data_IF_838164967340
#
_entry.id   IF_838164967340
#
_cell.length_a   1.000
_cell.length_b   1.000
_cell.length_c   1.000
_cell.angle_alpha   90.00
_cell.angle_beta   90.00
_cell.angle_gamma   90.00
#
_symmetry.space_group_name_H-M   'P 1'
#
loop_
_entity.id
_entity.type
_entity.pdbx_description
1 polymer ?
#
# COMPACT_ATOMS: atom_id res chain seq x y z
N UNK A 1 -16.06 13.90 -6.08
CA UNK A 1 -16.94 14.43 -6.65
C UNK A 1 -16.19 16.46 -7.20
N UNK A 2 -17.09 17.11 -5.95
CA UNK A 2 -16.57 18.69 -6.02
C UNK A 2 -15.25 19.26 -6.18
N UNK A 3 -14.33 18.17 -5.44
CA UNK A 3 -12.81 18.20 -5.50
C UNK A 3 -12.07 18.00 -6.63
N UNK A 4 -12.83 16.76 -7.59
CA UNK A 4 -12.59 16.72 -8.80
C UNK A 4 -12.86 17.50 -9.86
N UNK A 5 -14.24 18.08 -9.43
CA UNK A 5 -14.89 19.28 -10.62
C UNK A 5 -14.36 20.79 -10.11
N UNK A 6 -14.17 20.81 -9.20
CA UNK A 6 -13.43 22.65 -8.75
C UNK A 6 -12.03 22.24 -8.69
N UNK A 7 -10.86 21.02 -9.16
CA UNK A 7 -9.54 21.08 -8.71
C UNK A 7 -9.74 20.54 -7.23
N UNK A 8 -7.95 20.79 -7.28
CA UNK A 8 -7.43 20.60 -5.80
C UNK A 8 -5.63 20.51 -6.20
N UNK A 9 -5.16 21.05 -5.00
CA UNK A 9 -3.89 21.50 -4.78
C UNK A 9 -2.70 20.12 -5.33
N UNK A 10 -1.92 20.32 -6.25
CA UNK A 10 -0.84 19.70 -6.16
C UNK A 10 0.41 19.42 -5.22
N UNK A 11 0.00 18.39 -4.49
CA UNK A 11 0.92 18.41 -3.16
C UNK A 11 2.46 17.96 -3.59
N UNK A 12 3.63 18.42 -2.49
CA UNK A 12 5.15 18.46 -2.42
C UNK A 12 5.44 16.87 -3.30
N UNK A 13 4.89 15.82 -2.23
CA UNK A 13 4.85 14.43 -2.79
C UNK A 13 4.42 13.88 -3.86
N UNK A 14 3.19 14.70 -4.52
CA UNK A 14 2.54 13.89 -5.59
C UNK A 14 3.87 14.83 -6.96
N UNK A 15 4.23 16.02 -6.87
CA UNK A 15 5.09 16.68 -7.70
C UNK A 15 5.84 16.02 -7.47
N UNK A 16 6.92 15.53 -6.86
CA UNK A 16 8.02 14.53 -7.13
C UNK A 16 7.54 13.41 -7.72
N UNK A 17 6.82 13.05 -7.20
CA UNK A 17 6.23 11.69 -7.96
C UNK A 17 6.56 11.86 -9.78
N UNK A 18 5.50 12.92 -9.80
CA UNK A 18 5.34 13.23 -11.26
C UNK A 18 6.72 13.63 -12.04
N UNK A 19 7.76 14.14 -11.18
CA UNK A 19 8.58 14.63 -11.69
C UNK A 19 9.52 13.47 -13.03
N UNK A 20 9.00 12.11 -12.23
CA UNK A 20 9.64 11.07 -13.04
C UNK A 20 8.78 10.36 -13.61
N UNK A 21 7.83 10.58 -13.35
CA UNK A 21 6.29 9.54 -13.92
C UNK A 21 5.24 10.25 -14.83
N UNK A 22 5.56 11.67 -14.74
CA UNK A 22 4.23 12.44 -15.02
C UNK A 22 4.86 12.10 -16.97
N UNK A 23 5.29 12.55 -17.60
CA UNK A 23 5.97 12.60 -19.00
C UNK A 23 5.52 10.95 -19.45
N UNK A 24 6.42 10.16 -18.44
CA UNK A 24 6.72 8.97 -19.23
C UNK A 24 5.65 7.84 -18.99
N UNK A 25 4.77 8.15 -17.74
CA UNK A 25 3.54 7.04 -17.42
C UNK A 25 2.37 8.00 -18.03
N UNK A 26 1.92 8.86 -16.81
CA UNK A 26 0.69 9.52 -16.74
C UNK A 26 0.06 10.70 -17.95
N UNK A 27 1.24 10.83 -19.02
CA UNK A 27 0.95 12.07 -19.98
C UNK A 27 1.35 11.54 -20.89
N UNK A 28 0.68 10.16 -21.23
CA UNK A 28 0.87 9.60 -22.56
C UNK A 28 -0.73 9.07 -23.37
N UNK A 29 -1.84 9.37 -22.40
CA UNK A 29 -3.12 9.94 -23.44
C UNK A 29 -3.28 11.39 -23.43
N UNK A 30 -3.93 11.73 -24.27
CA UNK A 30 -4.36 13.11 -24.37
C UNK A 30 -4.78 14.18 -23.08
N UNK A 31 -5.82 13.17 -23.03
CA UNK A 31 -6.29 13.87 -21.37
C UNK A 31 -5.64 13.49 -20.03
N UNK A 32 -5.06 12.29 -19.66
CA UNK A 32 -3.61 12.44 -18.81
C UNK A 32 -2.68 13.75 -19.14
N UNK A 33 -2.10 13.89 -20.55
CA UNK A 33 -1.60 15.12 -20.50
C UNK A 33 -2.14 16.47 -20.20
N UNK A 34 -3.16 16.47 -20.69
CA UNK A 34 -3.86 17.54 -20.30
C UNK A 34 -4.36 17.44 -18.53
N UNK A 35 -4.41 16.81 -17.94
CA UNK A 35 -4.26 16.95 -16.54
C UNK A 35 -3.17 16.92 -15.69
N UNK A 36 -2.09 16.90 -16.96
CA UNK A 36 -0.75 17.23 -15.57
C UNK A 36 -0.17 18.37 -15.88
N UNK A 37 -0.18 19.14 -17.60
CA UNK A 37 0.48 20.16 -17.84
C UNK A 37 -0.16 21.46 -18.04
N UNK A 38 0.23 22.64 -18.22
CA UNK A 38 0.20 23.94 -18.05
C UNK A 38 0.08 24.10 -19.97
N UNK A 39 -0.86 24.99 -20.42
CA UNK A 39 -0.60 25.81 -21.75
C UNK A 39 0.29 25.97 -22.10
N UNK A 40 1.30 25.96 -21.53
CA UNK A 40 2.99 26.06 -22.01
C UNK A 40 4.01 24.98 -21.84
N UNK A 41 3.41 23.71 -21.89
CA UNK A 41 3.72 22.15 -21.70
C UNK A 41 4.61 21.79 -21.14
N UNK A 42 4.50 22.52 -19.81
CA UNK A 42 4.92 22.56 -18.30
C UNK A 42 4.54 21.70 -17.36
N UNK A 43 4.80 20.76 -17.09
CA UNK A 43 4.27 19.95 -15.40
C UNK A 43 3.58 20.59 -14.43
N UNK A 44 2.33 20.64 -14.32
CA UNK A 44 2.15 21.51 -13.11
C UNK A 44 2.97 21.82 -11.33
N UNK A 45 3.30 22.61 -10.81
CA UNK A 45 4.01 22.61 -9.35
C UNK A 45 3.20 22.26 -8.84
N UNK A 46 4.53 22.36 -7.59
CA UNK A 46 3.44 22.88 -6.14
C UNK A 46 2.48 23.47 -5.74
N UNK A 47 1.32 23.22 -5.64
CA UNK A 47 0.18 24.32 -5.35
C UNK A 47 -0.64 24.49 -6.11
N UNK A 48 0.01 24.45 -7.57
CA UNK A 48 -1.02 24.40 -8.48
C UNK A 48 -2.29 23.75 -8.68
N UNK A 49 -3.15 23.75 -8.97
CA UNK A 49 -4.88 23.32 -9.06
C UNK A 49 -4.70 22.34 -10.30
N UNK A 50 -4.50 21.05 -10.02
CA UNK A 50 -5.26 19.89 -10.71
C UNK A 50 -6.58 19.66 -11.00
N UNK A 51 -6.87 19.72 -12.46
CA UNK A 51 -8.81 18.54 -12.69
C UNK A 51 -8.73 18.03 -13.88
N UNK A 52 -8.41 16.74 -12.60
CA UNK A 52 -8.63 15.67 -14.36
C UNK A 52 -10.12 15.91 -15.28
N UNK A 53 -10.23 15.46 -16.47
CA UNK A 53 -10.98 15.89 -16.77
C UNK A 53 -12.12 14.96 -16.98
N UNK A 54 -13.15 15.27 -17.39
CA UNK A 54 -14.49 14.24 -17.24
C UNK A 54 -14.15 13.35 -15.48
N UNK A 55 -13.35 13.13 -14.62
CA UNK A 55 -13.45 12.87 -13.83
C UNK A 55 -14.43 12.33 -12.53
N UNK A 56 -14.67 14.05 -12.59
CA UNK A 56 -15.89 14.05 -11.83
C UNK A 56 -17.81 13.97 -12.03
N UNK A 57 -17.48 13.67 -13.84
CA UNK A 57 -18.56 13.24 -14.53
C UNK A 57 -19.12 11.54 -14.16
N UNK A 58 -17.67 11.02 -14.40
CA UNK A 58 -17.84 9.83 -13.96
C UNK A 58 -18.13 9.49 -12.97
N UNK A 59 -17.43 10.16 -11.46
CA UNK A 59 -18.01 10.04 -10.13
C UNK A 59 -19.42 10.53 -9.96
N UNK A 60 -20.17 11.31 -10.71
CA UNK A 60 -21.16 11.43 -10.64
C UNK A 60 -22.18 10.83 -10.60
N UNK A 61 -22.03 10.20 -12.33
CA UNK A 61 -22.29 8.64 -12.60
C UNK A 61 -22.66 6.99 -11.94
N UNK A 62 -21.43 7.29 -11.41
CA UNK A 62 -21.20 6.27 -10.30
C UNK A 62 -21.98 6.46 -8.86
N UNK A 63 -22.33 7.31 -8.39
CA UNK A 63 -23.00 8.03 -7.42
C UNK A 63 -24.17 7.88 -7.30
N UNK A 64 -25.12 7.95 -8.32
CA UNK A 64 -26.27 8.10 -9.05
C UNK A 64 -26.69 6.80 -9.65
N UNK A 65 -26.14 6.11 -10.40
CA UNK A 65 -26.36 4.78 -10.82
C UNK A 65 -25.94 3.54 -9.95
N UNK A 66 -25.07 3.41 -8.88
CA UNK A 66 -23.91 2.82 -8.84
C UNK A 66 -23.05 2.26 -9.43
N UNK A 67 -22.37 1.46 -9.10
CA UNK A 67 -21.13 0.80 -9.24
C UNK A 67 -21.48 -0.10 -10.65
N UNK A 68 -22.19 -0.50 -11.14
CA UNK A 68 -22.75 -1.16 -12.38
C UNK A 68 -22.43 -0.67 -13.76
N UNK A 69 -22.54 0.97 -13.46
CA UNK A 69 -22.11 1.60 -14.45
C UNK A 69 -20.82 1.86 -15.02
N UNK A 70 -20.01 1.28 -13.86
CA UNK A 70 -18.44 0.99 -13.91
C UNK A 70 -17.66 -0.38 -14.90
N UNK A 71 -18.93 -1.16 -14.04
CA UNK A 71 -18.57 -2.64 -14.88
C UNK A 71 -19.40 -3.36 -16.31
N UNK A 72 -20.46 -2.61 -16.33
CA UNK A 72 -21.42 -2.97 -17.37
C UNK A 72 -22.17 -1.96 -18.20
N UNK A 73 -21.95 -0.69 -17.89
CA UNK A 73 -22.13 0.74 -18.34
C UNK A 73 -21.81 1.43 -19.01
N UNK A 74 -22.21 2.51 -19.51
CA UNK A 74 -21.18 3.76 -20.53
C UNK A 74 -19.85 3.27 -20.13
N UNK A 75 -19.19 3.65 -18.65
CA UNK A 75 -17.70 3.78 -18.19
C UNK A 75 -17.26 2.14 -18.52
N UNK A 76 -17.80 1.38 -18.74
CA UNK A 76 -17.15 -0.20 -19.09
C UNK A 76 -16.97 0.14 -20.67
N UNK A 77 -18.20 0.44 -21.32
CA UNK A 77 -17.63 0.53 -22.82
C UNK A 77 -16.97 1.26 -23.19
N UNK A 78 -17.05 2.34 -22.18
CA UNK A 78 -15.52 3.69 -22.80
C UNK A 78 -13.64 2.87 -22.50
N UNK A 79 -13.76 2.20 -21.28
CA UNK A 79 -12.84 1.20 -20.81
C UNK A 79 -12.25 -0.02 -22.10
N UNK A 80 -13.18 -0.58 -22.09
CA UNK A 80 -13.16 -1.87 -23.46
C UNK A 80 -13.02 -1.26 -24.72
N UNK A 81 -13.73 -0.37 -25.26
CA UNK A 81 -13.10 0.51 -26.43
C UNK A 81 -12.21 1.17 -26.33
N UNK A 82 -11.76 1.53 -25.58
CA UNK A 82 -10.26 2.07 -25.36
C UNK A 82 -9.03 1.48 -25.19
N UNK A 83 -9.48 0.03 -24.51
CA UNK A 83 -8.47 -1.03 -24.77
C UNK A 83 -8.43 -1.61 -25.93
N UNK A 84 -9.31 -1.97 -26.54
CA UNK A 84 -9.47 -2.47 -27.46
C UNK A 84 -8.78 -2.11 -29.39
N UNK A 85 -9.33 -0.51 -28.91
CA UNK A 85 -8.49 0.50 -30.21
C UNK A 85 -6.94 0.50 -29.90
N UNK A 86 -6.69 0.85 -28.44
CA UNK A 86 -5.14 0.41 -28.29
C UNK A 86 -4.62 -1.06 -28.44
N UNK A 87 -5.01 -2.01 -28.66
CA UNK A 87 -4.49 -3.47 -28.86
C UNK A 87 -4.54 -4.20 -27.60
N UNK A 88 -5.14 -3.48 -26.67
CA UNK A 88 -5.18 -4.11 -25.65
C UNK A 88 -6.29 -5.52 -25.08
N UNK A 89 -6.29 -6.41 -24.31
CA UNK A 89 -7.16 -7.24 -24.40
C UNK A 89 -8.45 -7.47 -23.40
N UNK A 90 -8.18 -6.61 -22.52
CA UNK A 90 -9.65 -5.97 -21.71
C UNK A 90 -10.73 -5.92 -22.67
N UNK A 91 -12.12 -6.82 -21.85
CA UNK A 91 -13.16 -6.63 -22.70
C UNK A 91 -14.24 -6.47 -22.02
N UNK A 92 -15.56 -6.11 -22.39
CA UNK A 92 -16.59 -6.13 -21.35
C UNK A 92 -17.22 -7.33 -20.88
N UNK A 93 -16.81 -8.23 -21.57
CA UNK A 93 -17.35 -9.52 -20.43
C UNK A 93 -16.01 -9.37 -19.18
N UNK A 94 -15.12 -9.07 -19.58
CA UNK A 94 -13.89 -8.89 -18.10
C UNK A 94 -14.76 -8.41 -17.22
N UNK A 95 -15.20 -6.90 -17.56
CA UNK A 95 -15.55 -5.81 -16.73
C UNK A 95 -16.75 -6.69 -16.20
N UNK A 96 -17.62 -6.99 -16.99
CA UNK A 96 -19.07 -7.55 -16.30
C UNK A 96 -19.32 -8.84 -15.24
N UNK A 97 -18.28 -9.54 -15.81
CA UNK A 97 -18.17 -10.94 -14.87
C UNK A 97 -17.21 -10.82 -13.73
N UNK A 98 -16.37 -8.81 -13.45
CA UNK A 98 -15.94 -9.06 -11.99
C UNK A 98 -16.70 -9.05 -10.74
N UNK A 99 -16.64 -9.68 -10.05
CA UNK A 99 -17.04 -9.55 -8.17
C UNK A 99 -15.99 -9.40 -7.63
N UNK A 100 -16.35 -8.15 -6.15
CA UNK A 100 -15.65 -8.60 -5.22
C UNK A 100 -16.03 -9.78 -4.47
N UNK A 101 -14.16 -10.58 -3.69
CA UNK A 101 -14.24 -11.46 -3.03
C UNK A 101 -14.15 -11.45 -1.56
N UNK A 102 -14.45 -11.95 -0.54
CA UNK A 102 -15.11 -12.00 0.76
C UNK A 102 -14.32 -13.19 1.31
N UNK A 103 -12.80 -12.76 2.22
CA UNK A 103 -12.12 -13.20 2.69
C UNK A 103 -11.78 -14.27 4.11
N UNK A 104 -11.50 -14.45 4.43
CA UNK A 104 -11.74 -14.57 6.19
C UNK A 104 -10.21 -13.97 6.24
N UNK A 105 -10.08 -13.17 7.07
CA UNK A 105 -8.55 -12.81 7.37
C UNK A 105 -7.46 -13.34 8.06
N UNK A 106 -6.18 -12.92 8.04
CA UNK A 106 -5.24 -13.80 8.83
C UNK A 106 -5.54 -12.92 10.19
N UNK A 107 -5.29 -13.20 11.47
CA UNK A 107 -5.88 -13.06 13.17
C UNK A 107 -3.97 -13.09 13.50
N UNK A 108 -4.04 -12.00 14.27
CA UNK A 108 -2.64 -12.14 14.84
C UNK A 108 -2.43 -11.68 16.17
N UNK A 109 -2.47 -11.61 17.45
CA UNK A 109 -2.32 -10.77 18.30
C UNK A 109 -0.79 -10.52 19.04
N UNK A 110 -1.03 -8.77 19.13
CA UNK A 110 0.16 -8.07 19.14
C UNK A 110 0.16 -7.06 20.78
N UNK A 111 0.48 -6.73 21.55
CA UNK A 111 0.69 -6.00 22.46
C UNK A 111 -1.01 -6.06 23.48
N UNK A 112 -1.69 -7.05 22.92
CA UNK A 112 -3.03 -7.32 23.71
C UNK A 112 -3.98 -6.80 23.16
N UNK A 113 -3.67 -6.19 21.31
CA UNK A 113 -4.59 -6.29 20.16
C UNK A 113 -4.67 -7.89 19.94
N UNK A 114 -5.79 -7.80 19.29
CA UNK A 114 -6.08 -8.45 17.79
C UNK A 114 -5.94 -8.08 16.75
N UNK A 115 -5.04 -8.71 15.68
CA UNK A 115 -5.33 -7.76 14.54
C UNK A 115 -5.48 -8.66 13.10
N UNK A 116 -6.55 -8.14 12.62
CA UNK A 116 -6.82 -8.72 11.22
C UNK A 116 -6.29 -7.93 9.94
N UNK A 117 -5.60 -9.15 9.24
CA UNK A 117 -4.83 -8.25 8.43
C UNK A 117 -5.36 -9.41 6.76
N UNK A 118 -5.13 -8.87 5.40
CA UNK A 118 -5.38 -9.90 4.27
C UNK A 118 -4.86 -11.00 4.06
N UNK A 119 -5.94 -11.98 3.66
CA UNK A 119 -5.31 -13.40 3.89
C UNK A 119 -4.78 -13.40 1.75
N UNK A 120 -3.90 -15.11 1.99
CA UNK A 120 -3.56 -14.87 -0.11
C UNK A 120 -4.92 -14.84 -0.35
N UNK A 121 -4.66 -14.59 -2.17
CA UNK A 121 -3.41 -14.24 -2.18
C UNK A 121 -2.98 -13.35 -2.29
N UNK A 122 -3.15 -12.49 -1.64
CA UNK A 122 -2.21 -11.24 -1.07
C UNK A 122 -1.46 -11.37 -0.53
N UNK A 123 0.02 -11.13 -0.54
CA UNK A 123 1.31 -11.22 0.31
C UNK A 123 1.53 -10.95 0.96
N UNK A 124 0.96 -9.23 1.11
CA UNK A 124 1.35 -8.61 2.29
C UNK A 124 0.72 -8.97 3.27
N UNK A 125 -0.01 -9.04 3.97
CA UNK A 125 -0.62 -9.90 5.12
C UNK A 125 -0.43 -11.23 5.69
N UNK A 126 0.08 -11.75 5.00
CA UNK A 126 0.95 -13.18 5.55
C UNK A 126 2.32 -13.00 5.64
N UNK A 127 2.86 -11.95 4.94
CA UNK A 127 4.46 -11.29 5.30
C UNK A 127 4.78 -10.48 6.87
N UNK A 128 3.07 -9.49 6.81
CA UNK A 128 3.21 -8.79 7.68
C UNK A 128 3.14 -9.44 9.19
N UNK A 129 2.00 -10.48 9.04
CA UNK A 129 1.85 -11.33 10.04
C UNK A 129 3.66 -11.95 10.38
N UNK A 130 3.93 -12.72 9.62
CA UNK A 130 5.20 -13.86 9.88
C UNK A 130 6.51 -12.66 10.68
N UNK A 131 6.17 -11.05 9.90
CA UNK A 131 7.32 -9.97 10.47
C UNK A 131 6.82 -10.29 12.33
N UNK A 132 5.58 -9.82 12.30
CA UNK A 132 4.91 -9.76 13.39
C UNK A 132 5.60 -10.64 14.58
N UNK A 133 5.12 -12.20 14.06
CA UNK A 133 5.22 -13.34 14.70
C UNK A 133 6.98 -13.50 15.45
N UNK A 134 7.75 -13.44 14.15
CA UNK A 134 9.14 -13.20 14.82
C UNK A 134 9.83 -12.15 15.31
N UNK A 135 8.97 -11.07 15.98
CA UNK A 135 9.27 -10.43 16.84
C UNK A 135 8.00 -10.79 18.50
N UNK A 136 7.32 -11.70 18.39
CA UNK A 136 6.73 -12.02 19.43
C UNK A 136 6.96 -12.15 20.76
N UNK A 137 8.46 -12.39 20.88
CA UNK A 137 8.81 -13.29 21.65
C UNK A 137 9.56 -11.90 22.36
N UNK A 138 9.77 -10.86 22.08
CA UNK A 138 10.46 -9.55 22.56
C UNK A 138 8.91 -8.82 23.23
N UNK A 139 9.90 -8.62 24.71
CA UNK A 139 8.53 -7.48 25.22
C UNK A 139 9.48 -6.40 24.74
N UNK A 140 9.07 -5.70 23.75
CA UNK A 140 9.91 -4.66 23.32
C UNK A 140 9.32 -3.45 23.85
N UNK A 141 10.20 -2.43 25.34
CA UNK A 141 9.62 -1.43 25.79
C UNK A 141 10.21 -0.01 24.89
N UNK A 142 10.97 -0.59 23.68
CA UNK A 142 11.42 0.69 23.31
C UNK A 142 12.79 -0.17 22.28
N UNK A 143 13.45 1.22 21.46
CA UNK A 143 13.78 0.51 20.55
C UNK A 143 15.91 0.69 20.67
N UNK A 144 15.99 -0.77 21.40
CA UNK A 144 17.51 -0.93 21.53
C UNK A 144 18.17 -1.25 20.31
N UNK A 145 19.47 -1.40 20.62
CA UNK A 145 20.33 -2.37 19.32
C UNK A 145 20.02 -4.18 19.65
N UNK A 146 19.20 -4.44 20.50
CA UNK A 146 18.44 -6.33 20.25
C UNK A 146 17.69 -6.37 19.53
N UNK A 147 16.31 -5.12 19.93
CA UNK A 147 15.15 -5.35 18.89
C UNK A 147 15.26 -4.73 17.90
N UNK A 148 16.19 -3.84 17.65
CA UNK A 148 16.37 -3.34 16.39
C UNK A 148 17.11 -4.31 15.50
N UNK A 149 17.80 -5.18 15.90
CA UNK A 149 18.78 -6.52 15.54
C UNK A 149 17.58 -7.51 15.20
N UNK A 150 16.66 -7.77 15.89
CA UNK A 150 15.49 -8.76 15.69
C UNK A 150 14.66 -7.99 14.80
N UNK A 151 14.23 -7.00 14.95
CA UNK A 151 13.44 -6.36 13.60
C UNK A 151 14.19 -6.40 12.18
N UNK A 152 15.83 -6.02 12.14
CA UNK A 152 16.00 -6.28 11.10
C UNK A 152 16.07 -7.29 10.29
N UNK A 153 16.31 -8.61 11.65
CA UNK A 153 16.16 -10.00 11.23
C UNK A 153 14.69 -10.35 10.47
N UNK A 154 14.26 -10.15 11.18
CA UNK A 154 13.00 -10.95 10.90
C UNK A 154 12.22 -10.28 9.26
N UNK A 155 12.41 -9.11 9.25
CA UNK A 155 12.27 -8.13 7.61
C UNK A 155 13.13 -8.81 6.90
N UNK A 156 14.54 -9.00 6.77
CA UNK A 156 15.12 -9.97 6.20
C UNK A 156 15.02 -11.51 5.77
N UNK A 157 14.57 -12.01 6.92
CA UNK A 157 13.97 -13.35 6.49
C UNK A 157 12.57 -13.68 6.05
N UNK A 158 11.94 -12.74 6.43
CA UNK A 158 10.79 -12.75 5.57
C UNK A 158 10.79 -12.41 4.59
N UNK A 159 10.79 -11.58 3.72
CA UNK A 159 11.15 -11.02 2.69
C UNK A 159 12.10 -11.81 1.32
N UNK A 160 12.94 -12.17 2.08
CA UNK A 160 13.56 -14.08 1.43
C UNK A 160 12.38 -14.96 1.55
N UNK A 161 11.74 -15.65 2.43
CA UNK A 161 11.03 -16.60 2.29
C UNK A 161 10.07 -15.85 0.85
N UNK A 162 9.32 -15.05 1.20
CA UNK A 162 8.47 -14.10 0.20
C UNK A 162 8.99 -14.95 -1.22
N UNK A 163 10.11 -14.00 -1.62
CA UNK A 163 10.87 -14.17 -3.14
C UNK A 163 11.48 -15.45 -3.65
N UNK A 164 11.36 -16.62 -2.51
CA UNK A 164 11.88 -17.87 -3.10
C UNK A 164 10.63 -18.51 -3.08
N UNK A 165 9.54 -18.38 -2.37
CA UNK A 165 8.81 -19.23 -2.14
C UNK A 165 6.93 -18.60 -2.91
N UNK A 166 6.68 -17.53 -1.66
CA UNK A 166 5.53 -16.51 -2.35
C UNK A 166 5.51 -16.26 -4.07
N UNK A 167 6.48 -15.68 -3.97
CA UNK A 167 5.77 -14.41 -5.93
C UNK A 167 6.08 -16.12 -6.82
N UNK A 168 6.73 -17.20 -6.95
CA UNK A 168 6.48 -17.61 -7.97
C UNK A 168 5.69 -19.33 -7.13
N UNK A 169 4.88 -19.22 -6.29
CA UNK A 169 4.25 -20.12 -5.85
C UNK A 169 2.71 -20.10 -6.92
N UNK A 170 2.56 -21.55 -7.04
CA UNK A 170 1.50 -21.80 -7.98
C UNK A 170 0.58 -21.93 -6.87
N UNK A 171 0.36 -22.12 -6.09
CA UNK A 171 -0.73 -22.33 -4.50
C UNK A 171 0.52 -21.03 -3.76
N UNK A 172 -0.13 -20.42 -3.59
CA UNK A 172 -0.05 -19.09 -2.62
C UNK A 172 -0.50 -18.97 -1.48
N UNK A 173 -1.47 -19.86 -1.45
CA UNK A 173 -1.86 -20.11 0.45
C UNK A 173 -1.42 -20.99 0.91
N UNK A 174 -0.63 -22.34 0.60
CA UNK A 174 0.08 -23.10 0.78
C UNK A 174 1.77 -22.52 1.51
N UNK A 175 2.09 -21.54 0.15
CA UNK A 175 3.41 -21.46 1.08
C UNK A 175 3.30 -19.84 2.03
N UNK A 176 2.26 -19.39 2.21
CA UNK A 176 1.33 -18.40 2.92
C UNK A 176 1.55 -18.94 4.55
N UNK A 177 1.17 -19.85 4.40
CA UNK A 177 0.80 -20.81 5.61
C UNK A 177 2.46 -21.20 5.81
N UNK A 178 3.07 -21.93 5.13
CA UNK A 178 4.69 -22.53 5.36
C UNK A 178 5.25 -21.15 6.01
N UNK A 179 5.03 -19.77 5.59
CA UNK A 179 5.72 -18.76 6.26
C UNK A 179 5.44 -18.29 7.51
N UNK A 180 4.12 -18.51 7.82
CA UNK A 180 3.26 -18.19 9.08
C UNK A 180 3.95 -18.94 9.92
N UNK A 181 4.26 -20.48 9.23
CA UNK A 181 4.22 -21.36 10.46
C UNK A 181 6.00 -21.31 10.80
N UNK A 182 6.55 -20.90 9.42
CA UNK A 182 8.49 -21.03 10.05
C UNK A 182 8.93 -19.85 10.64
N UNK A 183 7.49 -18.75 11.11
CA UNK A 183 7.49 -17.23 11.65
C UNK A 183 7.73 -17.82 12.91
N UNK A 184 6.19 -18.60 13.46
CA UNK A 184 6.20 -19.08 14.54
C UNK A 184 7.08 -19.91 15.17
N UNK A 185 8.20 -20.40 14.36
CA UNK A 185 8.96 -21.47 14.92
C UNK A 185 10.62 -21.46 14.59
N UNK A 186 10.77 -19.93 14.48
CA UNK A 186 12.27 -19.33 14.49
C UNK A 186 13.13 -19.57 13.03
N UNK A 187 12.21 -19.87 11.98
CA UNK A 187 13.14 -20.92 10.65
C UNK A 187 12.60 -19.91 9.91
N UNK A 188 13.59 -18.91 9.16
CA UNK A 188 13.13 -17.97 8.14
C UNK A 188 14.57 -17.60 7.89
N UNK A 189 14.58 -17.53 6.56
CA UNK A 189 15.54 -16.89 5.50
C UNK A 189 15.28 -16.73 4.10
N UNK A 190 16.16 -15.13 4.03
CA UNK A 190 15.74 -14.54 3.04
C UNK A 190 15.70 -14.04 0.93
N UNK A 191 15.44 -12.94 0.41
CA UNK A 191 15.90 -12.03 -0.42
C UNK A 191 14.37 -11.85 -1.22
N UNK A 192 13.95 -10.33 -1.69
CA UNK A 192 13.52 -9.61 -3.43
C UNK A 192 12.19 -8.69 -3.13
N UNK A 193 11.80 -7.69 -3.62
CA UNK A 193 11.30 -6.29 -4.04
C UNK A 193 9.70 -6.12 -3.95
N UNK A 194 9.61 -4.61 -4.83
CA UNK A 194 8.96 -3.40 -4.95
C UNK A 194 7.88 -3.19 -5.46
N UNK A 195 6.66 -2.49 -5.34
CA UNK A 195 6.51 -1.48 -6.14
C UNK A 195 5.21 -0.16 -5.47
N UNK A 196 4.26 0.53 -6.29
CA UNK A 196 3.42 1.91 -5.34
C UNK A 196 1.98 1.55 -5.23
N UNK A 197 1.61 2.71 -4.09
CA UNK A 197 0.17 2.41 -3.78
C UNK A 197 -0.03 3.11 -2.74
N UNK A 198 -1.43 3.24 -2.71
CA UNK A 198 -2.26 4.35 -2.06
C UNK A 198 -3.05 3.70 -0.42
N UNK A 199 -3.10 4.47 0.74
CA UNK A 199 -4.10 3.94 1.34
C UNK A 199 -4.95 4.89 2.06
N UNK A 200 -6.44 3.99 2.72
CA UNK A 200 -7.20 5.15 3.39
C UNK A 200 -7.67 4.15 4.37
N UNK A 201 -7.65 5.00 5.67
CA UNK A 201 -8.10 4.50 7.14
C UNK A 201 -9.07 5.19 7.97
N UNK A 202 -10.48 4.27 8.34
CA UNK A 202 -11.68 4.60 8.68
C UNK A 202 -11.97 4.19 10.08
N UNK A 203 -12.53 5.13 10.98
CA UNK A 203 -13.03 4.84 12.43
C UNK A 203 -14.44 5.25 12.84
N UNK A 204 -15.27 5.36 12.88
CA UNK A 204 -16.53 5.36 13.88
C UNK A 204 -16.85 5.29 15.42
N UNK A 205 -17.47 5.74 15.87
CA UNK A 205 -17.93 6.20 17.25
C UNK A 205 -18.24 4.78 17.84
N UNK A 206 -19.03 3.78 16.83
CA UNK A 206 -19.73 2.27 17.11
C UNK A 206 -18.31 1.26 16.89
N UNK A 207 -17.35 1.62 17.18
CA UNK A 207 -16.34 0.77 16.84
C UNK A 207 -16.16 0.19 15.68
N UNK A 208 -16.48 0.59 14.31
CA UNK A 208 -16.50 -0.15 13.37
C UNK A 208 -15.03 0.66 12.86
N UNK A 209 -13.70 -0.23 12.10
CA UNK A 209 -12.68 0.16 11.29
C UNK A 209 -12.57 -0.62 9.99
N UNK A 210 -12.49 0.44 8.82
CA UNK A 210 -12.13 -0.03 7.30
C UNK A 210 -10.92 0.77 7.06
N UNK A 211 -10.10 -0.11 6.60
CA UNK A 211 -8.30 -0.09 6.05
C UNK A 211 -8.57 -0.66 4.71
N UNK A 212 -8.72 0.55 3.72
CA UNK A 212 -8.60 0.37 2.63
C UNK A 212 -7.04 0.90 1.62
N UNK A 213 -6.77 0.00 0.93
CA UNK A 213 -5.17 -0.41 -0.02
C UNK A 213 -5.60 -0.46 -1.39
N UNK A 214 -5.30 0.28 -2.07
CA UNK A 214 -5.71 0.16 -3.41
C UNK A 214 -4.12 0.76 -4.11
N UNK A 215 -3.86 0.14 -5.37
CA UNK A 215 -2.99 -0.11 -5.96
C UNK A 215 -3.37 0.50 -7.65
N UNK A 216 -2.71 1.02 -8.44
CA UNK A 216 -2.89 0.79 -10.26
C UNK A 216 -1.53 0.42 -10.59
N UNK A 217 -0.51 -0.40 -10.05
CA UNK A 217 1.08 -0.60 -10.18
C UNK A 217 1.59 0.77 -10.39
N UNK A 218 2.73 0.12 -11.33
CA UNK A 218 3.28 1.66 -12.09
C UNK A 218 2.26 2.90 -12.82
N UNK A 219 0.84 2.58 -13.14
CA UNK A 219 0.46 2.97 -13.76
C UNK A 219 0.47 2.44 -15.25
N UNK A 220 -0.76 2.17 -16.47
CA UNK A 220 -0.64 1.67 -17.36
C UNK A 220 0.05 3.04 -18.86
N UNK A 221 -0.40 4.56 -17.98
CA UNK A 221 0.04 5.23 -18.77
C UNK A 221 -1.42 5.70 -20.39
N UNK A 222 -2.17 4.59 -19.84
CA UNK A 222 -3.35 5.26 -20.58
C UNK A 222 -4.98 5.58 -19.76
N UNK A 223 -5.39 6.74 -20.15
CA UNK A 223 -6.98 7.21 -19.46
C UNK A 223 -7.71 6.76 -20.51
N UNK A 224 -8.99 6.17 -19.94
CA UNK A 224 -9.90 5.74 -20.65
C UNK A 224 -10.65 7.23 -21.67
N UNK A 225 -10.87 7.10 -22.92
CA UNK A 225 -11.25 8.91 -22.99
C UNK A 225 -12.40 8.91 -22.57
N UNK A 226 -12.90 10.61 -22.26
CA UNK A 226 -13.88 11.02 -21.75
C UNK A 226 -14.54 10.02 -20.09
N UNK A 227 -13.05 9.31 -19.68
CA UNK A 227 -13.56 9.10 -18.39
C UNK A 227 -13.05 9.94 -17.05
N UNK A 228 -11.81 10.33 -17.65
CA UNK A 228 -11.18 10.73 -16.56
C UNK A 228 -10.52 9.83 -15.23
N UNK A 229 -10.29 8.34 -16.21
CA UNK A 229 -10.18 7.07 -15.34
C UNK A 229 -8.43 6.77 -15.82
N UNK A 230 -7.37 6.64 -15.24
CA UNK A 230 -6.51 6.28 -15.27
C UNK A 230 -6.43 4.60 -15.32
N UNK A 231 -6.12 3.82 -16.10
CA UNK A 231 -5.80 1.91 -16.48
C UNK A 231 -4.59 1.89 -15.79
N UNK A 232 -4.91 0.76 -14.85
CA UNK A 232 -3.76 0.21 -13.89
C UNK A 232 -2.51 -0.78 -14.62
N UNK A 233 -1.18 -0.60 -13.95
CA UNK A 233 -0.91 -1.51 -14.37
C UNK A 233 -0.09 -3.08 -13.98
N UNK A 234 -1.17 -3.64 -13.06
CA UNK A 234 -0.59 -4.55 -12.35
C UNK A 234 -0.14 -5.57 -12.20
N UNK A 235 -1.04 -6.42 -13.52
CA UNK A 235 0.09 -7.38 -14.39
C UNK A 235 1.11 -7.19 -14.80
N UNK A 236 1.57 -5.95 -14.96
CA UNK A 236 2.91 -5.32 -15.54
C UNK A 236 4.09 -5.09 -14.10
N UNK A 237 3.25 -5.62 -13.05
CA UNK A 237 4.59 -5.51 -11.84
C UNK A 237 5.11 -6.54 -11.68
N UNK A 238 6.36 -6.65 -12.47
CA UNK A 238 7.29 -8.13 -12.96
C UNK A 238 7.45 -8.85 -11.33
N UNK A 239 7.95 -7.81 -10.17
CA UNK A 239 7.65 -7.69 -8.80
C UNK A 239 7.07 -8.21 -8.11
N UNK A 240 5.70 -8.36 -8.73
CA UNK A 240 4.65 -9.52 -7.75
C UNK A 240 4.25 -10.49 -8.81
N UNK A 241 4.23 -10.44 -10.47
CA UNK A 241 4.24 -11.25 -10.83
C UNK A 241 5.20 -12.06 -11.86
N UNK A 242 6.11 -12.29 -11.27
CA UNK A 242 7.68 -13.06 -11.37
C UNK A 242 7.34 -14.44 -12.68
N UNK A 243 6.23 -14.66 -12.57
CA UNK A 243 6.05 -15.84 -13.29
C UNK A 243 5.78 -15.19 -15.01
N UNK A 244 5.85 -14.27 -14.52
CA UNK A 244 5.17 -13.16 -16.39
C UNK A 244 4.15 -12.88 -16.32
N UNK A 245 3.41 -12.38 -17.51
CA UNK A 245 2.10 -12.53 -18.11
C UNK A 245 0.85 -13.62 -18.06
N UNK A 246 1.54 -14.62 -18.29
CA UNK A 246 1.17 -16.06 -18.03
C UNK A 246 1.12 -16.78 -17.09
N UNK A 247 1.33 -16.31 -16.20
CA UNK A 247 1.07 -17.19 -14.47
C UNK A 247 0.31 -17.70 -14.47
N UNK A 248 -1.19 -17.30 -15.14
CA UNK A 248 -2.12 -17.77 -14.09
C UNK A 248 -3.25 -18.52 -15.33
N UNK A 249 -4.44 -18.91 -14.77
CA UNK A 249 -5.39 -18.84 -15.70
C UNK A 249 -6.28 -17.82 -15.94
N UNK A 250 -7.27 -17.19 -17.11
CA UNK A 250 -7.89 -15.88 -17.14
C UNK A 250 -8.93 -16.28 -16.08
N UNK A 251 -8.78 -14.70 -15.34
CA UNK A 251 -9.78 -14.09 -14.32
C UNK A 251 -9.05 -14.74 -12.82
N UNK A 252 -7.78 -15.38 -13.00
CA UNK A 252 -6.97 -15.35 -11.56
C UNK A 252 -6.66 -13.98 -10.96
N UNK A 253 -6.53 -14.23 -9.42
CA UNK A 253 -6.45 -13.19 -8.99
C UNK A 253 -4.34 -12.73 -8.66
N UNK A 254 -4.54 -11.77 -8.80
CA UNK A 254 -2.88 -11.46 -8.98
C UNK A 254 -2.23 -10.82 -7.50
N UNK A 255 -1.36 -11.68 -7.16
CA UNK A 255 -1.13 -11.37 -6.01
C UNK A 255 -0.36 -9.60 -5.67
N UNK A 256 -0.37 -9.87 -3.92
CA UNK A 256 -0.65 -7.77 -3.65
C UNK A 256 0.55 -7.81 -2.43
N UNK A 257 1.12 -6.55 -2.51
CA UNK A 257 1.86 -6.65 -1.07
C UNK A 257 1.23 -5.81 -0.04
N UNK A 258 0.03 -5.30 -0.83
CA UNK A 258 -1.09 -4.88 0.29
C UNK A 258 -1.62 -5.62 1.65
N UNK A 259 -0.88 -5.07 2.69
CA UNK A 259 -1.46 -5.14 3.99
C UNK A 259 -2.45 -4.16 5.06
N UNK A 260 -3.83 -3.55 4.34
CA UNK A 260 -4.60 -3.24 4.96
C UNK A 260 -5.01 -4.10 6.60
N UNK A 261 -4.60 -3.37 7.54
CA UNK A 261 -5.07 -4.32 8.67
C UNK A 261 -6.10 -3.07 9.87
N UNK A 262 -7.18 -3.84 10.82
CA UNK A 262 -8.08 -3.88 11.67
C UNK A 262 -7.34 -4.37 12.79
N UNK A 263 -7.29 -3.44 13.72
CA UNK A 263 -6.82 -4.34 15.20
C UNK A 263 -7.90 -3.98 16.26
N UNK A 264 -8.36 -4.59 17.61
CA UNK A 264 -9.18 -4.54 18.58
C UNK A 264 -9.08 -5.01 19.71
N UNK A 265 -9.04 -3.73 20.65
CA UNK A 265 -8.88 -4.58 21.93
C UNK A 265 -9.98 -3.94 22.91
N UNK A 266 -10.75 -4.54 23.00
CA UNK A 266 -12.07 -4.18 24.14
C UNK A 266 -13.05 -3.53 22.97
N UNK A 267 -13.39 -2.16 23.61
CA UNK A 267 -14.07 -1.41 22.60
C UNK A 267 -13.25 -0.50 21.43
N UNK A 268 -11.65 -0.55 21.93
CA UNK A 268 -10.67 0.30 21.09
C UNK A 268 -10.55 -0.32 19.66
N UNK A 269 -10.57 0.83 18.56
CA UNK A 269 -10.73 -0.11 17.19
C UNK A 269 -9.79 0.73 16.27
N UNK A 270 -8.33 0.07 15.71
CA UNK A 270 -7.77 0.86 14.90
C UNK A 270 -7.91 0.35 13.83
N UNK A 271 -7.82 1.46 12.49
CA UNK A 271 -7.78 0.89 11.07
C UNK A 271 -6.25 1.65 10.54
N UNK A 272 -5.92 0.93 9.98
CA UNK A 272 -3.98 1.37 9.15
C UNK A 272 -3.82 0.15 8.28
N UNK A 273 -2.68 1.30 7.28
CA UNK A 273 -2.02 0.50 6.33
C UNK A 273 -1.17 1.73 5.93
N UNK A 274 -0.69 1.45 4.48
CA UNK A 274 0.22 2.06 3.89
C UNK A 274 0.50 1.65 2.70
N UNK A 275 0.76 2.14 1.64
CA UNK A 275 1.55 2.55 0.39
C UNK A 275 2.89 2.29 0.67
N UNK A 276 3.83 2.02 -0.30
CA UNK A 276 5.25 2.06 -0.32
C UNK A 276 6.00 0.68 -1.03
N UNK A 277 4.80 -0.19 -1.85
CA UNK A 277 5.79 -1.22 -2.51
C UNK A 277 6.11 -2.60 -1.39
N UNK A 278 7.28 -2.71 -1.30
CA UNK A 278 7.82 -3.92 -0.38
C UNK A 278 8.08 -3.30 0.76
N UNK A 279 7.90 -2.13 1.05
CA UNK A 279 8.35 -1.08 2.49
C UNK A 279 6.58 -1.30 2.95
N UNK A 280 5.95 -1.51 2.72
CA UNK A 280 4.55 -1.64 2.84
C UNK A 280 4.58 -2.63 4.13
N UNK A 281 5.07 -3.66 4.15
CA UNK A 281 5.18 -4.48 5.43
C UNK A 281 6.11 -4.45 6.44
N UNK A 282 6.90 -3.64 6.37
CA UNK A 282 8.31 -3.09 6.84
C UNK A 282 7.92 -1.85 7.90
N UNK A 283 7.22 -1.36 6.89
CA UNK A 283 6.67 0.13 7.84
C UNK A 283 5.34 0.02 8.50
N UNK A 284 4.64 -1.41 8.08
CA UNK A 284 3.44 -1.43 8.48
C UNK A 284 3.79 -2.01 10.32
N UNK A 285 4.86 -3.04 10.25
CA UNK A 285 5.18 -4.02 11.03
C UNK A 285 5.62 -2.48 12.17
N UNK A 286 6.75 -1.80 11.82
CA UNK A 286 7.08 -1.13 13.10
C UNK A 286 6.03 0.24 13.57
N UNK A 287 5.49 0.61 12.70
CA UNK A 287 4.45 1.26 13.46
C UNK A 287 3.87 0.33 13.82
N UNK A 288 3.24 -0.75 13.64
CA UNK A 288 2.18 -1.76 14.87
C UNK A 288 3.08 -2.10 15.95
N UNK A 289 4.03 -2.36 16.49
CA UNK A 289 5.21 -2.41 17.20
C UNK A 289 5.07 -1.34 17.89
N UNK A 290 5.46 0.65 17.46
CA UNK A 290 5.89 1.51 17.83
C UNK A 290 4.30 1.42 18.75
N UNK A 291 2.96 1.30 18.22
CA UNK A 291 1.57 1.52 18.74
C UNK A 291 0.71 0.66 20.05
N UNK A 292 1.55 -0.80 19.06
CA UNK A 292 0.05 -1.49 19.97
C UNK A 292 1.14 -1.90 21.10
N UNK A 293 2.56 -2.63 20.80
CA UNK A 293 3.43 -2.87 21.82
C UNK A 293 3.94 -2.17 22.55
N UNK A 294 5.06 -0.32 22.50
CA UNK A 294 6.19 0.12 22.87
C UNK A 294 4.54 1.06 23.51
N UNK A 295 3.36 1.04 23.01
CA UNK A 295 2.71 2.42 23.29
C UNK A 295 3.17 3.97 23.10
N UNK A 296 3.47 4.00 22.12
CA UNK A 296 4.09 5.33 21.29
C UNK A 296 2.72 6.18 20.95
N UNK A 297 2.11 7.59 21.42
CA UNK A 297 1.23 8.35 20.50
C UNK A 297 1.22 7.81 19.10
N UNK A 298 -0.15 7.59 18.42
CA UNK A 298 -0.96 7.39 17.22
C UNK A 298 0.32 8.26 16.40
N UNK A 299 0.58 9.84 16.49
CA UNK A 299 1.67 10.97 15.91
C UNK A 299 3.45 10.27 15.77
N UNK A 300 3.81 10.15 17.19
CA UNK A 300 5.00 9.70 17.38
C UNK A 300 5.14 8.13 16.50
N UNK A 301 4.59 7.05 16.43
CA UNK A 301 4.31 5.95 15.95
C UNK A 301 4.50 5.80 13.99
N UNK A 302 3.70 6.90 13.92
CA UNK A 302 3.57 6.93 12.79
C UNK A 302 4.84 7.67 11.99
N UNK A 303 5.35 8.69 12.57
CA UNK A 303 6.60 9.72 12.35
C UNK A 303 7.86 9.08 12.90
N UNK A 304 8.03 7.99 13.75
CA UNK A 304 9.30 7.46 14.05
C UNK A 304 10.02 6.90 12.86
N UNK A 305 11.40 6.94 12.98
CA UNK A 305 11.92 6.87 11.78
C UNK A 305 12.28 5.18 11.93
N UNK A 306 12.42 4.89 10.67
CA UNK A 306 12.24 3.60 9.95
C UNK A 306 13.92 3.26 9.32
N UNK A 307 13.66 1.57 9.49
CA UNK A 307 14.73 1.02 8.80
C UNK A 307 13.87 -0.18 7.73
N UNK A 308 14.78 -1.03 6.68
CA UNK A 308 13.94 -1.26 5.76
C UNK A 308 15.27 -2.17 4.93
N UNK A 309 15.25 -3.66 5.39
CA UNK A 309 15.95 -4.27 4.33
C UNK A 309 15.49 -4.37 2.92
N UNK A 310 16.50 -3.79 2.31
CA UNK A 310 16.00 -3.81 0.79
C UNK A 310 16.92 -4.73 0.04
N UNK A 311 16.10 -6.01 -0.11
CA UNK A 311 16.07 -6.93 -0.83
C UNK A 311 15.95 -6.86 -2.37
N UNK A 312 16.44 -5.45 -2.87
CA UNK A 312 15.35 -5.90 -4.00
C UNK A 312 17.01 -5.21 -5.48
N UNK A 313 17.82 -5.15 -5.17
CA UNK A 313 19.36 -5.12 -5.45
C UNK A 313 20.15 -6.61 -5.57
N UNK A 314 21.52 -6.94 -6.42
CA UNK A 314 21.87 -7.86 -6.26
C UNK A 314 22.70 -8.46 -5.21
N UNK A 315 22.74 -7.38 -3.88
CA UNK A 315 23.00 -7.39 -2.92
C UNK A 315 21.91 -6.44 -1.88
N UNK A 316 21.70 -7.45 -0.64
CA UNK A 316 21.13 -7.13 0.38
C UNK A 316 21.57 -5.49 1.07
N UNK A 317 20.55 -4.87 1.37
CA UNK A 317 20.98 -3.81 1.95
C UNK A 317 20.57 -3.28 3.07
N UNK A 318 20.94 -3.03 4.30
CA UNK A 318 20.04 -1.91 5.38
C UNK A 318 19.86 -0.66 5.04
N UNK A 319 19.04 -0.28 5.00
CA UNK A 319 18.60 1.29 4.32
C UNK A 319 17.54 1.37 5.43
N UNK A 320 17.71 2.78 6.41
CA UNK A 320 17.53 3.67 7.62
C UNK A 320 17.21 5.18 7.49
N UNK A 321 16.61 5.46 8.36
CA UNK A 321 16.37 6.95 8.62
C UNK A 321 17.12 7.30 9.70
N UNK A 322 17.46 8.50 10.03
CA UNK A 322 18.47 9.04 10.77
C UNK A 322 17.80 8.96 12.12
N UNK A 323 18.63 8.86 13.46
CA UNK A 323 17.94 9.40 14.40
C UNK A 323 17.20 7.59 15.41
N UNK A 324 17.58 6.34 14.31
CA UNK A 324 18.10 5.48 15.04
C UNK A 324 19.37 4.89 15.81
N UNK A 325 19.66 4.63 17.24
CA UNK A 325 20.68 3.91 17.13
C UNK A 325 20.37 2.13 16.25
N UNK A 326 21.62 2.05 15.26
CA UNK A 326 21.58 1.13 14.44
C UNK A 326 22.58 -0.19 15.00
N UNK A 327 22.20 -1.40 14.76
CA UNK A 327 23.01 -2.06 15.72
C UNK A 327 24.11 -2.61 14.25
N UNK A 328 24.87 -3.27 14.97
CA UNK A 328 26.42 -3.60 13.82
C UNK A 328 25.47 -4.61 13.08
N UNK A 329 25.60 -4.63 11.73
CA UNK A 329 24.88 -5.72 11.19
C UNK A 329 25.89 -5.72 9.74
N UNK A 330 25.79 -7.46 9.17
CA UNK A 330 26.73 -7.46 7.87
C UNK A 330 26.15 -7.22 6.79
N UNK A 331 25.27 -5.57 6.77
CA UNK A 331 24.61 -5.75 5.85
C UNK A 331 25.44 -3.86 5.13
N UNK A 332 25.24 -3.78 3.97
CA UNK A 332 25.86 -2.90 3.72
C UNK A 332 24.73 -1.21 3.97
N UNK A 333 24.88 -0.45 4.80
CA UNK A 333 24.04 0.32 5.25
C UNK A 333 23.92 1.68 4.84
N UNK A 334 22.96 2.05 4.32
CA UNK A 334 22.66 3.65 3.61
C UNK A 334 21.77 4.31 4.85
N UNK A 335 22.08 5.68 5.25
CA UNK A 335 21.05 5.91 5.79
C UNK A 335 20.85 7.27 5.12
N UNK A 336 19.74 8.01 5.23
CA UNK A 336 19.02 8.91 5.29
C UNK A 336 19.28 9.63 6.04
N UNK A 337 19.12 11.36 5.85
CA UNK A 337 19.36 12.44 6.77
C UNK A 337 18.59 12.86 7.52
N UNK A 338 16.83 12.29 6.33
CA UNK A 338 15.54 12.68 6.37
C UNK A 338 14.80 12.21 6.30
N UNK A 339 13.73 12.13 7.53
CA UNK A 339 12.40 11.38 6.53
C UNK A 339 12.15 11.18 5.81
N UNK A 340 11.94 10.45 4.73
CA UNK A 340 11.98 10.43 3.18
C UNK A 340 10.65 9.37 2.68
N UNK A 341 9.78 9.46 1.59
CA UNK A 341 8.90 9.22 1.03
C UNK A 341 9.06 7.26 0.12
N UNK A 342 10.34 6.75 0.36
CA UNK A 342 10.67 5.76 0.85
C UNK A 342 10.83 4.47 1.09
N UNK A 343 10.15 5.36 2.25
CA UNK A 343 9.83 4.11 3.57
C UNK A 343 8.33 3.74 4.03
N UNK A 344 7.53 4.41 2.83
CA UNK A 344 6.14 4.09 2.78
C UNK A 344 5.46 4.88 3.06
N UNK A 345 4.23 5.03 3.65
CA UNK A 345 3.64 6.14 4.65
C UNK A 345 2.18 5.58 5.06
N UNK A 346 2.49 5.55 6.28
CA UNK A 346 1.40 4.74 7.29
C UNK A 346 0.38 5.86 7.46
N UNK A 347 -1.02 5.94 6.76
CA UNK A 347 -2.08 6.46 7.71
C UNK A 347 -2.70 5.54 8.55
N UNK A 348 -2.93 6.21 10.06
CA UNK A 348 -3.92 5.65 10.76
C UNK A 348 -5.00 6.21 11.30
N UNK A 349 -6.02 5.58 11.72
CA UNK A 349 -7.00 6.48 12.48
C UNK A 349 -7.61 4.93 13.59
N UNK A 350 -7.67 5.96 15.18
CA UNK A 350 -8.23 4.53 16.13
C UNK A 350 -9.34 5.34 16.49
N UNK A 351 -10.31 4.57 16.96
CA UNK A 351 -11.28 5.22 18.11
C UNK A 351 -10.56 4.57 19.02
N UNK A 352 -11.02 5.43 20.69
CA UNK A 352 -11.24 4.47 21.78
C UNK A 352 -12.24 5.47 22.83
N UNK A 353 -13.17 4.61 23.84
CA UNK A 353 -14.62 5.01 24.26
C UNK A 353 -14.00 6.48 25.06
N UNK A 354 -12.88 5.67 25.74
CA UNK A 354 -11.88 6.65 26.74
C UNK A 354 -11.47 7.54 26.30
N UNK A 355 -10.64 7.77 24.91
CA UNK A 355 -10.12 8.34 24.18
C UNK A 355 -10.17 9.22 23.25
N UNK A 356 -11.00 9.08 22.57
CA UNK A 356 -12.44 9.51 21.61
C UNK A 356 -11.03 8.93 20.59
N UNK A 357 -11.78 9.73 19.37
CA UNK A 357 -10.46 10.03 17.71
C UNK A 357 -9.15 10.32 17.69
N UNK A 358 -8.60 9.19 17.46
CA UNK A 358 -7.44 9.87 16.66
C UNK A 358 -6.57 9.32 15.51
N UNK A 359 -6.09 10.19 14.71
CA UNK A 359 -5.70 10.37 13.48
C UNK A 359 -4.69 11.09 13.02
N UNK A 360 -3.95 9.62 11.98
CA UNK A 360 -2.12 10.36 11.83
C UNK A 360 -2.63 9.77 10.61
N UNK A 361 -1.46 10.63 9.66
CA UNK A 361 -0.84 10.48 8.49
C UNK A 361 0.57 10.96 8.27
N UNK A 362 1.13 9.85 7.65
CA UNK A 362 2.09 10.06 7.16
C UNK A 362 3.25 11.63 6.61
N UNK A 363 4.18 12.10 7.59
CA UNK A 363 4.53 13.20 7.08
C UNK A 363 5.37 12.43 5.72
N UNK A 364 5.85 11.43 5.43
CA UNK A 364 6.56 11.29 4.48
C UNK A 364 5.57 11.15 2.97
N UNK A 365 4.21 11.52 2.90
CA UNK A 365 3.07 11.25 2.15
C UNK A 365 2.76 12.49 1.99
N UNK A 366 2.51 13.57 2.68
CA UNK A 366 1.87 14.74 2.98
C UNK A 366 0.34 14.02 2.87
N UNK A 367 -0.56 12.57 3.69
CA UNK A 367 -1.64 12.25 3.47
C UNK A 367 -2.22 13.47 4.56
N UNK A 368 -3.64 13.58 4.03
CA UNK A 368 -4.95 14.70 4.93
C UNK A 368 -5.61 13.76 5.95
N UNK A 369 -5.67 14.21 6.66
CA UNK A 369 -6.41 13.52 8.02
C UNK A 369 -8.32 14.58 8.48
N UNK A 370 -8.80 13.83 8.98
CA UNK A 370 -9.74 14.64 9.02
C UNK A 370 -10.32 13.78 10.48
N UNK A 371 -10.56 14.70 11.51
CA UNK A 371 -11.00 14.38 13.07
C UNK A 371 -12.03 15.46 13.47
N UNK A 372 -13.50 14.75 13.98
CA UNK A 372 -14.51 15.03 14.14
C UNK A 372 -14.87 16.31 15.45
N UNK A 373 -13.63 15.70 16.22
CA UNK A 373 -13.41 16.49 17.50
C UNK A 373 -12.74 17.22 17.49
N UNK A 374 -11.81 18.03 16.59
CA UNK A 374 -10.74 18.69 16.15
C UNK A 374 -11.00 19.70 15.63
#
# INVERSE_FOLDING_TARGET
>A
IRACRNGFPLSAACRYYLGYSGDIIFGRSEDGYTALHRDDDSLFDVGDTIVVPHLADSLDAIASEGSRIFYEGEIAHAIADHCRDAGGMLNREDLGSYRAIERVPLITDIGGWQLATTPPPAVGGSVLTAMLLACADLDIEHWDSEALLRLIHSQQACLDFRQRNLDLAENVGAEAARLVDAARSGRLLSRWTSASTVHTSVVDDSSNGCAITASSGYGSGEMAAGTGIWLNNCLGEIELNRRGLDAGPPGARLPSNMAPSVARRGNDVLAVGSPGADRITTAMQQFLINFLQIGMSLADAVAHPRVHVDTSGKVVNLKAEAGLDLPEVDLPLMVFPEIVMYFGGVGAAVYGKKNGFGVAADPRREGGVFNPDA
#
